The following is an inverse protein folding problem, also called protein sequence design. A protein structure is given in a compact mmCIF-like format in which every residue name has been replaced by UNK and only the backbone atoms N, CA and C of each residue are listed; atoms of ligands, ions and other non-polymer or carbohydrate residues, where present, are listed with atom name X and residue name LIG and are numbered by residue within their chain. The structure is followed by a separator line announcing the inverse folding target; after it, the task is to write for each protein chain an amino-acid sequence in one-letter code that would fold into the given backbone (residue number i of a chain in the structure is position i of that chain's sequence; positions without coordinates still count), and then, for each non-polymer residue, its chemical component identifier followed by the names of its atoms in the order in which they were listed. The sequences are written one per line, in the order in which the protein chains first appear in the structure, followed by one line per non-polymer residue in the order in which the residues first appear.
data_IF_148946486791
#
_entry.id   IF_148946486791
#
_cell.length_a   1.000
_cell.length_b   1.000
_cell.length_c   1.000
_cell.angle_alpha   90.00
_cell.angle_beta   90.00
_cell.angle_gamma   90.00
#
_symmetry.space_group_name_H-M   'P 1'
#
loop_
_entity.id
_entity.type
_entity.pdbx_description
1 polymer ?
#
# COMPACT_ATOMS: atom_id res chain seq x y z
N UNK A 1 9.71 14.04 -12.26
CA UNK A 1 9.80 12.30 -11.51
C UNK A 1 8.21 11.78 -11.47
N UNK A 2 7.73 11.18 -12.30
CA UNK A 2 6.74 10.67 -12.35
C UNK A 2 7.48 9.25 -11.34
N UNK A 3 6.05 9.45 -10.38
CA UNK A 3 5.72 8.29 -9.22
C UNK A 3 4.71 7.54 -10.34
N UNK A 4 5.70 6.36 -10.09
CA UNK A 4 5.12 5.02 -11.12
C UNK A 4 3.87 4.49 -10.15
N UNK A 5 2.05 5.08 -10.56
CA UNK A 5 1.45 4.63 -9.57
C UNK A 5 0.72 3.29 -10.09
N UNK A 6 0.53 2.15 -9.12
CA UNK A 6 -0.12 1.03 -9.88
C UNK A 6 -1.04 -0.06 -8.36
N UNK A 7 -1.40 -0.97 -8.96
CA UNK A 7 -2.56 -1.75 -8.35
C UNK A 7 -1.65 -3.02 -8.58
N UNK A 8 -1.34 -3.66 -7.20
CA UNK A 8 -0.92 -4.85 -6.70
C UNK A 8 -2.15 -5.71 -6.35
N UNK A 9 -2.07 -7.06 -6.74
CA UNK A 9 -3.12 -8.03 -6.00
C UNK A 9 -2.39 -8.66 -5.52
N UNK A 10 -3.00 -9.33 -4.21
CA UNK A 10 -1.85 -10.01 -3.05
C UNK A 10 -2.81 -11.15 -3.12
N UNK A 11 -1.92 -12.12 -3.05
CA UNK A 11 -1.88 -13.72 -3.00
C UNK A 11 -3.49 -13.77 -2.05
N UNK A 12 -3.00 -13.23 -0.97
CA UNK A 12 -4.33 -13.61 -0.26
C UNK A 12 -5.88 -12.86 -0.45
N UNK A 13 -5.88 -12.21 -1.33
CA UNK A 13 -7.07 -11.93 -1.82
C UNK A 13 -6.81 -10.13 -1.51
N UNK A 14 -6.00 -9.43 -0.92
CA UNK A 14 -5.95 -7.91 -0.80
C UNK A 14 -5.07 -7.54 -1.74
N UNK A 15 -5.00 -6.32 -1.94
CA UNK A 15 -4.68 -4.94 -2.87
C UNK A 15 -3.79 -4.08 -2.20
N UNK A 16 -2.58 -3.62 -2.71
CA UNK A 16 -1.98 -2.63 -2.51
C UNK A 16 -2.26 -1.58 -3.83
N UNK A 17 -2.71 -0.19 -3.46
CA UNK A 17 -3.16 0.49 -3.93
C UNK A 17 -1.95 2.16 -4.04
N UNK A 18 -0.96 2.35 -4.98
CA UNK A 18 0.01 3.57 -4.71
C UNK A 18 0.91 3.40 -5.61
N UNK A 19 1.78 4.45 -4.78
CA UNK A 19 3.11 4.40 -5.57
C UNK A 19 4.18 3.49 -5.50
N UNK A 20 5.26 3.32 -6.33
CA UNK A 20 6.11 2.04 -6.55
C UNK A 20 7.46 2.75 -6.66
N UNK A 21 8.45 2.09 -6.05
CA UNK A 21 9.90 2.69 -6.63
C UNK A 21 10.80 1.80 -6.38
N UNK A 22 11.05 1.46 -7.33
CA UNK A 22 12.52 -0.08 -7.65
C UNK A 22 11.33 -1.24 -7.78
N UNK A 23 10.22 -0.87 -7.88
CA UNK A 23 9.74 -2.34 -7.78
C UNK A 23 8.65 -2.59 -6.27
N UNK A 24 9.06 -2.07 -5.33
CA UNK A 24 8.12 -1.79 -4.02
C UNK A 24 7.57 -1.11 -3.96
N UNK A 25 6.43 -0.73 -3.20
CA UNK A 25 5.81 0.00 -2.62
C UNK A 25 6.41 1.24 -1.83
N UNK A 26 6.31 2.57 -2.26
CA UNK A 26 6.61 3.26 -1.73
C UNK A 26 5.63 4.81 -1.63
N UNK A 27 6.60 5.78 -1.09
CA UNK A 27 5.31 7.44 -0.93
C UNK A 27 4.17 7.02 -0.32
N UNK A 28 3.17 7.46 -0.71
CA UNK A 28 1.31 6.93 -0.33
C UNK A 28 0.86 6.10 -1.06
N UNK A 29 0.09 5.36 0.02
CA UNK A 29 -0.55 3.85 -0.24
C UNK A 29 -1.70 3.51 0.32
N UNK A 30 -2.87 2.60 -0.03
CA UNK A 30 -3.33 2.05 0.31
C UNK A 30 -3.38 0.35 0.14
N UNK A 31 -2.98 -0.41 1.13
CA UNK A 31 -3.30 -1.77 1.26
C UNK A 31 -4.32 -1.98 2.35
N UNK A 32 -5.09 -2.86 1.55
CA UNK A 32 -6.39 -3.43 1.71
C UNK A 32 -5.87 -4.75 1.97
N UNK A 33 -7.03 -6.07 2.79
CA UNK A 33 -6.57 -7.08 3.17
C UNK A 33 -7.73 -7.93 3.07
N UNK A 34 -7.95 -9.03 2.90
CA UNK A 34 -8.82 -9.78 2.37
C UNK A 34 -10.19 -9.76 3.04
N UNK A 35 -9.62 -9.58 4.80
CA UNK A 35 -11.11 -9.15 5.59
C UNK A 35 -11.80 -8.49 5.58
N UNK A 36 -11.26 -6.98 4.87
CA UNK A 36 -11.47 -5.96 4.59
C UNK A 36 -11.17 -4.70 5.67
N UNK A 37 -9.83 -5.19 6.20
CA UNK A 37 -9.35 -4.05 7.00
C UNK A 37 -8.70 -3.47 5.70
N UNK A 38 -7.95 -2.41 5.92
CA UNK A 38 -7.23 -0.84 5.73
C UNK A 38 -6.15 -0.32 6.07
N UNK A 39 -4.63 -0.33 5.57
CA UNK A 39 -4.10 0.78 6.31
C UNK A 39 -3.89 2.12 5.10
N UNK A 40 -4.29 2.49 5.68
CA UNK A 40 -3.75 4.18 4.38
C UNK A 40 -2.73 4.97 5.02
N UNK A 41 -1.63 4.74 4.24
CA UNK A 41 -0.30 5.69 4.92
C UNK A 41 0.91 5.82 3.86
N UNK A 42 1.83 6.11 4.67
CA UNK A 42 3.53 5.84 3.91
C UNK A 42 3.87 4.87 4.28
N UNK A 43 4.80 4.92 2.76
CA UNK A 43 5.42 3.38 2.47
C UNK A 43 6.89 3.67 2.23
N UNK A 44 7.51 3.22 3.26
CA UNK A 44 9.31 2.80 2.24
C UNK A 44 9.73 1.27 2.09
N UNK A 45 10.44 1.36 0.89
CA UNK A 45 10.72 -0.17 0.74
C UNK A 45 10.26 -1.01 1.09
N UNK A 46 8.61 -1.18 0.41
CA UNK A 46 8.21 -2.21 0.77
C UNK A 46 7.24 -2.49 1.90
N UNK A 47 7.33 -1.59 3.12
CA UNK A 47 6.60 -1.69 4.21
C UNK A 47 6.08 -0.53 4.75
N UNK A 48 4.76 -0.30 5.91
CA UNK A 48 4.17 0.78 6.13
C UNK A 48 5.33 1.28 6.43
N UNK A 49 5.09 2.72 6.87
CA UNK A 49 6.47 3.79 7.75
C UNK A 49 5.60 5.07 7.44
N UNK A 50 6.47 5.70 8.92
CA UNK A 50 5.84 7.31 8.54
C UNK A 50 4.12 7.35 9.58
N UNK A 51 3.57 7.90 8.91
CA UNK A 51 2.07 8.10 9.49
C UNK A 51 0.85 7.16 8.35
N UNK A 52 0.25 6.72 9.07
CA UNK A 52 -0.77 6.18 8.35
C UNK A 52 -2.21 5.68 9.24
N UNK A 53 -3.48 5.55 8.78
CA UNK A 53 -4.64 5.32 9.64
C UNK A 53 -5.01 3.69 8.79
N UNK A 54 -4.85 2.62 10.32
CA UNK A 54 -5.59 1.56 10.29
C UNK A 54 -6.92 1.55 10.36
N UNK A 55 -7.58 1.56 9.48
CA UNK A 55 -9.15 0.95 9.67
C UNK A 55 -9.41 -0.35 9.84
N UNK A 56 -10.46 -0.78 10.72
CA UNK A 56 -10.85 -2.30 10.90
C UNK A 56 -12.21 -2.16 10.47
N UNK A 57 -12.92 -3.61 9.69
CA UNK A 57 -14.33 -3.64 9.36
C UNK A 57 -15.02 -4.50 10.47
#
# INVERSE_FOLDING_TARGET
MSSNQGIQFLNDGGCYEGEYKDGKYHGQGTETWSDGDKYEGEFKDGKRHGQGTYTWS
#
